data_IF_883261497461
#
_entry.id   IF_883261497461
#
_cell.length_a   1.000
_cell.length_b   1.000
_cell.length_c   1.000
_cell.angle_alpha   90.00
_cell.angle_beta   90.00
_cell.angle_gamma   90.00
#
_symmetry.space_group_name_H-M   'P 1'
#
loop_
_entity.id
_entity.type
_entity.pdbx_description
1 polymer ?
#
# COMPACT_ATOMS: atom_id res chain seq x y z
N UNK A 1 13.31 2.70 -13.34
CA UNK A 1 13.39 4.38 -11.96
C UNK A 1 12.25 3.65 -10.81
N UNK A 2 12.88 2.86 -9.98
CA UNK A 2 11.98 2.87 -8.47
C UNK A 2 11.91 4.11 -7.82
N UNK A 3 11.21 4.89 -7.65
CA UNK A 3 11.02 5.72 -6.98
C UNK A 3 11.26 5.87 -5.72
N UNK A 4 11.99 6.49 -5.00
CA UNK A 4 13.21 6.41 -3.57
C UNK A 4 11.84 6.88 -2.74
N UNK A 5 12.06 6.10 -1.66
CA UNK A 5 11.27 5.86 -0.28
C UNK A 5 10.79 7.37 -0.12
N UNK A 6 11.69 8.39 -0.14
CA UNK A 6 11.04 9.99 0.19
C UNK A 6 10.20 9.92 -0.65
N UNK A 7 9.76 10.09 -1.84
CA UNK A 7 8.76 10.24 -3.09
C UNK A 7 7.61 10.19 -2.28
N UNK A 8 7.44 8.50 -1.58
CA UNK A 8 5.82 7.98 -0.87
C UNK A 8 5.59 9.23 0.27
N UNK A 9 4.42 10.23 -0.21
CA UNK A 9 3.73 10.50 1.01
C UNK A 9 2.94 9.86 1.53
N UNK A 10 3.29 9.37 2.84
CA UNK A 10 2.17 9.11 4.00
C UNK A 10 2.13 9.72 5.31
N UNK A 11 0.77 9.36 5.21
CA UNK A 11 0.10 10.31 6.49
C UNK A 11 0.80 9.71 8.11
N UNK A 12 0.90 10.25 8.42
CA UNK A 12 1.55 9.81 10.36
C UNK A 12 0.67 9.33 10.72
N UNK A 13 -0.27 10.18 10.84
CA UNK A 13 -1.64 9.40 11.64
C UNK A 13 -2.14 8.02 11.21
N UNK A 14 -2.14 8.16 9.39
CA UNK A 14 -2.74 6.95 8.82
C UNK A 14 -2.25 5.48 9.43
N UNK A 15 -0.49 6.02 9.66
CA UNK A 15 0.54 4.91 9.92
C UNK A 15 0.23 4.61 11.56
N UNK A 16 0.14 5.65 12.38
CA UNK A 16 -0.11 5.35 13.90
C UNK A 16 -1.39 4.50 13.94
N UNK A 17 -2.54 4.79 13.41
CA UNK A 17 -3.67 3.88 13.53
C UNK A 17 -3.75 2.96 13.24
N UNK A 18 -2.48 2.14 12.48
CA UNK A 18 -2.65 0.83 11.76
C UNK A 18 -1.48 0.12 12.70
N UNK A 19 -0.69 0.81 12.94
CA UNK A 19 0.80 0.68 13.39
C UNK A 19 0.79 1.73 14.92
N UNK A 20 0.43 1.30 16.04
CA UNK A 20 0.16 2.40 17.36
C UNK A 20 1.59 1.71 17.81
N UNK A 21 2.47 0.49 17.39
CA UNK A 21 3.58 0.74 18.67
C UNK A 21 4.85 1.65 17.71
N UNK A 22 4.55 2.77 16.19
CA UNK A 22 5.08 3.81 15.92
C UNK A 22 5.09 4.75 16.32
N UNK A 23 4.26 5.48 17.21
CA UNK A 23 3.83 6.44 17.64
C UNK A 23 4.88 7.23 18.05
N UNK A 24 5.89 6.62 18.85
CA UNK A 24 6.84 7.70 19.67
C UNK A 24 8.63 7.23 18.93
N UNK A 25 8.11 6.27 17.88
CA UNK A 25 9.79 5.86 17.11
C UNK A 25 9.87 7.42 16.12
N UNK A 26 11.42 7.64 16.24
CA UNK A 26 11.49 8.14 15.17
C UNK A 26 11.68 8.17 13.71
N UNK A 27 12.38 7.10 13.46
CA UNK A 27 12.11 6.32 12.14
C UNK A 27 10.66 5.71 11.72
N UNK A 28 9.46 5.70 12.50
CA UNK A 28 8.13 5.09 12.11
C UNK A 28 8.53 4.90 10.96
N UNK A 29 8.35 6.33 9.94
CA UNK A 29 8.97 6.41 8.71
C UNK A 29 9.06 5.18 8.03
N UNK A 30 10.17 4.82 7.97
CA UNK A 30 11.26 3.95 7.55
C UNK A 30 10.50 2.88 7.60
N UNK A 31 10.26 2.16 8.60
CA UNK A 31 9.97 0.76 9.93
C UNK A 31 8.51 0.34 8.74
N UNK A 32 7.64 1.47 8.79
CA UNK A 32 6.21 1.12 8.30
C UNK A 32 6.52 0.83 6.84
N UNK A 33 7.29 1.73 6.12
CA UNK A 33 7.66 1.05 4.87
C UNK A 33 8.42 -0.30 4.10
N UNK A 34 8.98 -0.07 5.44
CA UNK A 34 10.13 -1.74 5.39
C UNK A 34 8.60 -2.56 5.40
N UNK A 35 7.87 -2.44 6.49
CA UNK A 35 6.69 -3.37 6.90
C UNK A 35 5.75 -3.64 5.52
N UNK A 36 5.29 -2.47 5.10
CA UNK A 36 4.80 -2.66 4.02
C UNK A 36 5.27 -3.26 2.49
N UNK A 37 6.69 -2.91 2.31
CA UNK A 37 7.47 -3.84 1.65
C UNK A 37 7.26 -5.42 1.73
N UNK A 38 7.66 -5.44 3.01
CA UNK A 38 8.03 -7.08 3.12
C UNK A 38 6.40 -7.65 3.68
N UNK A 39 5.11 -7.01 3.28
CA UNK A 39 4.25 -7.64 3.17
C UNK A 39 4.04 -8.13 1.53
N UNK A 40 4.34 -6.91 1.42
CA UNK A 40 3.89 -6.81 -0.42
C UNK A 40 4.76 -8.03 -1.32
N UNK A 41 5.76 -8.49 -0.22
CA UNK A 41 6.69 -9.26 -1.30
C UNK A 41 5.99 -10.75 -0.69
N UNK A 42 5.24 -10.86 0.40
CA UNK A 42 4.72 -12.35 0.88
C UNK A 42 3.40 -12.28 -0.30
N UNK A 43 3.00 -11.63 -0.65
CA UNK A 43 1.75 -11.83 -1.62
C UNK A 43 2.39 -12.26 -3.21
N UNK A 44 2.46 -13.41 -3.40
CA UNK A 44 2.54 -14.87 -4.18
C UNK A 44 2.08 -14.13 -5.75
N UNK A 45 1.15 -13.70 -6.06
CA UNK A 45 0.64 -12.86 -7.45
C UNK A 45 0.73 -11.26 -7.71
N UNK A 46 0.56 -10.86 -8.70
CA UNK A 46 -0.13 -9.53 -8.92
C UNK A 46 -1.37 -9.26 -8.95
N UNK A 47 -2.06 -10.27 -8.78
CA UNK A 47 -3.97 -10.34 -8.40
C UNK A 47 -3.87 -10.46 -6.83
N UNK A 48 -3.09 -10.76 -5.79
CA UNK A 48 -3.59 -10.73 -4.66
C UNK A 48 -3.21 -9.52 -4.21
N UNK A 49 -1.77 -8.97 -4.60
CA UNK A 49 -1.60 -7.06 -4.76
C UNK A 49 -2.36 -6.54 -4.52
N UNK A 50 -3.28 -6.55 -5.88
CA UNK A 50 -4.41 -5.84 -6.69
C UNK A 50 -5.53 -5.94 -5.67
N UNK A 51 -5.77 -7.16 -5.14
CA UNK A 51 -7.13 -7.99 -3.86
C UNK A 51 -6.75 -6.71 -2.54
N UNK A 52 -5.55 -7.05 -2.75
CA UNK A 52 -5.50 -6.33 -0.95
C UNK A 52 -5.46 -4.47 -1.26
N UNK A 53 -4.62 -4.10 -2.22
CA UNK A 53 -5.28 -2.59 -2.41
C UNK A 53 -6.50 -1.98 -2.67
N UNK A 54 -7.50 -3.13 -3.46
CA UNK A 54 -8.78 -2.79 -3.66
C UNK A 54 -9.44 -2.60 -2.22
N UNK A 55 -9.03 -3.86 -0.80
CA UNK A 55 -9.77 -4.15 -0.15
C UNK A 55 -9.17 -2.98 0.81
N UNK A 56 -8.16 -2.36 1.22
CA UNK A 56 -7.84 -0.93 1.67
C UNK A 56 -7.96 0.36 1.27
N UNK A 57 -8.31 0.38 0.02
CA UNK A 57 -9.12 1.51 -0.30
C UNK A 57 -10.83 0.97 -0.32
N UNK A 58 -11.05 0.51 -0.11
CA UNK A 58 -12.42 0.27 0.54
C UNK A 58 -12.78 0.30 1.58
N UNK A 59 -11.73 0.09 3.01
CA UNK A 59 -11.71 -0.12 3.94
C UNK A 59 -11.80 1.90 4.25
N UNK A 60 -10.95 2.43 3.44
CA UNK A 60 -11.01 4.45 3.48
C UNK A 60 -12.16 4.54 3.16
N UNK A 61 -13.05 4.05 2.54
CA UNK A 61 -14.76 4.58 1.85
C UNK A 61 -14.20 4.25 0.29
N UNK A 62 -12.89 4.59 -0.23
CA UNK A 62 -12.65 4.87 -1.53
C UNK A 62 -13.61 3.39 -2.64
N UNK A 63 -13.91 3.45 -3.74
CA UNK A 63 -14.37 2.84 -4.82
C UNK A 63 -13.26 2.38 -5.87
N UNK A 64 -12.49 1.38 -5.49
CA UNK A 64 -11.51 1.04 -6.80
C UNK A 64 -12.35 0.53 -7.85
N UNK A 65 -12.24 1.87 -9.00
CA UNK A 65 -12.90 1.00 -10.57
C UNK A 65 -12.10 0.46 -11.66
N UNK A 66 -11.07 0.83 -11.53
CA UNK A 66 -9.92 -0.20 -12.40
C UNK A 66 -8.56 -0.38 -11.44
N UNK A 67 -8.43 -1.53 -12.29
CA UNK A 67 -6.88 -2.05 -12.20
C UNK A 67 -6.02 -2.00 -13.49
N UNK A 68 -4.76 -2.17 -13.62
CA UNK A 68 -3.78 -3.01 -14.83
C UNK A 68 -2.90 -3.86 -13.93
N UNK A 69 -2.48 -4.54 -15.39
CA UNK A 69 -1.46 -5.24 -15.14
C UNK A 69 -0.09 -5.19 -16.00
N UNK A 70 1.19 -5.40 -16.10
CA UNK A 70 2.21 -5.06 -16.61
C UNK A 70 1.59 -4.87 -18.33
N UNK A 71 1.27 -3.63 -18.17
CA UNK A 71 1.43 -2.99 -19.52
C UNK A 71 0.17 -3.57 -20.57
N UNK A 72 -0.83 -4.28 -19.89
CA UNK A 72 -2.18 -4.58 -20.18
C UNK A 72 -3.15 -3.11 -20.62
N UNK A 73 -3.60 -3.79 -21.55
CA UNK A 73 -5.27 -2.38 -21.65
C UNK A 73 -6.10 -2.86 -19.89
N UNK A 74 -6.27 -1.49 -19.17
CA UNK A 74 -6.85 -1.27 -17.82
C UNK A 74 -7.68 -2.24 -17.93
N UNK A 75 -8.18 -2.99 -16.86
CA UNK A 75 -9.32 -3.44 -16.83
C UNK A 75 -10.47 -2.84 -15.81
N UNK A 76 -11.81 -3.03 -15.47
CA UNK A 76 -12.59 -2.40 -14.65
C UNK A 76 -12.97 -3.94 -13.39
N UNK A 77 -12.55 -3.91 -12.23
CA UNK A 77 -12.64 -5.02 -11.46
C UNK A 77 -14.17 -5.13 -11.55
N UNK A 78 -14.35 -6.05 -11.45
CA UNK A 78 -15.90 -7.35 -11.43
C UNK A 78 -16.12 -7.06 -10.07
#
# INVERSE_FOLDING_TARGET
MVAPIEGIKLSRLGVIKEHPDLENDEDWRKIAIERLKDYMKRLDSEEKKLDYIKEELTKFGYKALFYQVKGWRVKRFK
#
